data_IF_051305160804
#
_entry.id   IF_051305160804
#
_cell.length_a   1.000
_cell.length_b   1.000
_cell.length_c   1.000
_cell.angle_alpha   90.00
_cell.angle_beta   90.00
_cell.angle_gamma   90.00
#
_symmetry.space_group_name_H-M   'P 1'
#
loop_
_entity.id
_entity.type
_entity.pdbx_description
1 polymer ?
#
# COMPACT_ATOMS: atom_id res chain seq x y z
N UNK A 1 -0.03 15.25 -7.34
CA UNK A 1 0.00 15.40 -9.07
C UNK A 1 -1.14 15.18 -9.36
N UNK A 2 -1.30 15.31 -10.83
CA UNK A 2 -2.20 15.67 -11.35
C UNK A 2 -1.88 14.70 -12.74
N UNK A 3 -3.88 13.74 -12.73
CA UNK A 3 -3.97 12.88 -14.26
C UNK A 3 -4.77 13.68 -15.10
N UNK A 4 -4.85 13.93 -16.61
CA UNK A 4 -5.38 14.36 -17.41
C UNK A 4 -5.96 13.19 -18.11
N UNK A 5 -7.15 12.63 -17.18
CA UNK A 5 -7.99 11.65 -18.18
C UNK A 5 -8.13 11.53 -19.80
N UNK A 6 -7.97 10.53 -20.26
CA UNK A 6 -8.46 10.25 -22.04
C UNK A 6 -10.10 10.42 -21.46
N UNK A 7 -10.72 10.97 -21.76
CA UNK A 7 -12.30 10.46 -22.10
C UNK A 7 -12.57 10.07 -23.63
N UNK A 8 -12.70 8.60 -23.56
CA UNK A 8 -13.37 7.96 -24.89
C UNK A 8 -14.02 7.76 -25.05
N UNK A 9 -15.13 9.32 -25.33
CA UNK A 9 -16.36 9.00 -25.63
C UNK A 9 -16.51 8.24 -27.10
N UNK A 10 -15.78 7.45 -27.39
CA UNK A 10 -16.57 6.56 -29.40
C UNK A 10 -16.11 5.40 -29.22
N UNK A 11 -16.95 4.72 -29.80
CA UNK A 11 -16.67 2.79 -29.99
C UNK A 11 -15.59 2.42 -30.44
N UNK A 12 -14.57 3.28 -30.31
CA UNK A 12 -13.23 2.51 -30.85
C UNK A 12 -11.84 3.00 -30.41
N UNK A 13 -12.52 3.28 -28.64
CA UNK A 13 -11.33 3.82 -27.39
C UNK A 13 -10.11 2.50 -27.84
N UNK A 14 -9.14 3.34 -27.72
CA UNK A 14 -7.98 2.18 -27.64
C UNK A 14 -7.80 1.56 -26.51
N UNK A 15 -7.78 0.55 -26.46
CA UNK A 15 -7.78 -0.46 -25.09
C UNK A 15 -6.45 -0.38 -24.41
N UNK A 16 -5.72 0.99 -24.79
CA UNK A 16 -4.60 1.31 -24.45
C UNK A 16 -4.84 2.99 -23.77
N UNK A 17 -4.80 3.02 -22.46
CA UNK A 17 -4.62 4.53 -21.92
C UNK A 17 -3.35 4.82 -21.62
N UNK A 18 -2.79 5.77 -21.56
CA UNK A 18 -1.32 6.48 -20.73
C UNK A 18 -1.78 7.54 -19.75
N UNK A 19 -0.68 7.30 -19.08
CA UNK A 19 -0.71 8.09 -17.53
C UNK A 19 0.69 8.60 -17.83
N UNK A 20 1.24 9.46 -17.88
CA UNK A 20 2.13 10.14 -17.66
C UNK A 20 2.28 11.02 -15.67
N UNK A 21 3.17 10.40 -14.99
CA UNK A 21 3.67 10.79 -13.95
C UNK A 21 4.46 11.45 -14.00
N UNK A 22 4.10 12.67 -13.21
CA UNK A 22 5.24 13.65 -12.64
C UNK A 22 6.17 13.32 -11.39
N UNK A 23 6.94 12.57 -11.61
CA UNK A 23 7.73 12.43 -11.18
C UNK A 23 9.15 12.80 -10.47
N UNK A 24 9.81 12.48 -9.35
CA UNK A 24 11.65 13.05 -9.22
C UNK A 24 12.47 12.54 -10.36
N UNK A 25 13.17 13.17 -10.84
CA UNK A 25 14.14 12.94 -11.72
C UNK A 25 14.65 11.67 -11.08
N UNK A 26 15.05 10.65 -11.85
CA UNK A 26 15.82 9.36 -11.69
C UNK A 26 14.85 8.25 -10.73
N UNK A 27 13.57 9.02 -10.96
CA UNK A 27 12.44 7.73 -10.10
C UNK A 27 11.96 6.56 -11.31
N UNK A 28 11.87 5.37 -10.47
CA UNK A 28 11.35 3.80 -11.52
C UNK A 28 10.05 3.15 -10.98
N UNK A 29 9.25 3.18 -12.14
CA UNK A 29 8.02 2.07 -11.68
C UNK A 29 8.23 0.99 -11.50
N UNK A 30 8.27 0.10 -10.23
CA UNK A 30 8.59 -1.23 -9.98
C UNK A 30 7.23 -2.01 -10.15
N UNK A 31 6.81 -2.93 -10.90
CA UNK A 31 5.57 -4.07 -10.84
C UNK A 31 5.83 -5.06 -9.98
N UNK A 32 4.83 -5.18 -9.17
CA UNK A 32 4.72 -6.76 -8.35
C UNK A 32 3.77 -7.55 -9.47
N UNK A 33 4.01 -9.09 -8.51
CA UNK A 33 2.92 -9.95 -9.19
C UNK A 33 1.41 -9.58 -8.56
N UNK A 34 0.92 -8.88 -8.04
CA UNK A 34 -0.13 -8.43 -7.10
C UNK A 34 -0.69 -7.68 -8.42
N UNK A 35 -0.20 -6.54 -9.10
CA UNK A 35 -0.44 -5.69 -10.00
C UNK A 35 -0.73 -4.39 -9.65
N UNK A 36 0.13 -4.69 -8.77
CA UNK A 36 0.31 -2.92 -7.98
C UNK A 36 2.01 -2.24 -8.80
N UNK A 37 1.94 -1.17 -8.85
CA UNK A 37 3.63 -0.52 -9.05
C UNK A 37 3.87 0.51 -8.14
N UNK A 38 5.20 0.17 -7.36
CA UNK A 38 5.38 0.91 -6.96
C UNK A 38 6.34 1.83 -7.52
N UNK A 39 6.33 3.05 -6.99
CA UNK A 39 7.26 4.19 -7.52
C UNK A 39 7.95 4.33 -6.59
N UNK A 40 9.44 4.41 -7.03
CA UNK A 40 11.09 4.15 -5.98
C UNK A 40 11.45 5.89 -6.74
N UNK A 41 11.98 6.35 -5.57
CA UNK A 41 13.26 7.45 -6.18
C UNK A 41 14.57 7.01 -6.77
N UNK A 42 15.17 8.29 -7.32
CA UNK A 42 16.49 7.84 -7.65
C UNK A 42 17.30 7.21 -6.49
N UNK A 43 17.06 7.26 -5.19
CA UNK A 43 17.75 6.66 -4.01
C UNK A 43 16.96 5.02 -3.96
N UNK A 44 16.18 5.01 -4.56
CA UNK A 44 15.32 3.85 -4.92
C UNK A 44 14.09 3.82 -2.93
N UNK A 45 13.93 4.77 -2.58
CA UNK A 45 12.63 4.95 -1.27
C UNK A 45 11.83 4.76 -1.90
N UNK A 46 10.93 4.29 -1.47
CA UNK A 46 9.05 4.83 -2.04
C UNK A 46 9.00 5.75 -1.92
N UNK A 47 7.71 6.22 -2.57
CA UNK A 47 7.76 7.64 -2.64
C UNK A 47 5.90 7.60 -3.38
N UNK A 48 5.60 6.15 -3.63
CA UNK A 48 4.21 6.06 -4.00
C UNK A 48 3.82 4.61 -4.24
N UNK A 49 2.39 4.78 -4.77
CA UNK A 49 2.11 3.19 -5.39
C UNK A 49 0.99 3.44 -6.61
N UNK A 50 0.51 3.18 -7.37
CA UNK A 50 -0.71 2.46 -8.12
C UNK A 50 -1.32 1.07 -7.87
N UNK A 51 -2.68 1.04 -7.35
CA UNK A 51 -3.51 -0.25 -7.74
C UNK A 51 -3.54 -0.73 -8.34
N UNK A 52 -4.15 -2.07 -8.37
CA UNK A 52 -3.79 -3.08 -9.66
C UNK A 52 -4.95 -2.67 -10.83
N UNK A 53 -4.62 -2.70 -11.88
CA UNK A 53 -5.60 -2.13 -12.70
C UNK A 53 -7.06 -2.71 -12.33
N UNK A 54 -8.27 -1.79 -12.67
CA UNK A 54 -9.02 -2.11 -13.01
C UNK A 54 -9.49 -1.44 -14.15
N UNK A 55 -11.07 -2.42 -14.70
CA UNK A 55 -12.19 -1.93 -15.64
C UNK A 55 -13.55 -1.97 -15.36
N UNK A 56 -14.67 -1.06 -15.77
CA UNK A 56 -15.39 -1.57 -15.36
C UNK A 56 -16.73 -0.93 -17.01
N UNK A 57 -17.06 -1.99 -17.39
CA UNK A 57 -18.08 -1.50 -18.43
C UNK A 57 -19.24 -0.61 -17.94
N UNK A 58 -20.34 -0.13 -18.45
CA UNK A 58 -21.29 0.54 -18.02
C UNK A 58 -22.46 0.13 -17.42
N UNK A 59 -22.64 -1.29 -17.15
CA UNK A 59 -23.63 -1.88 -16.21
C UNK A 59 -22.46 -2.58 -14.85
N UNK A 60 -21.17 -1.92 -14.95
CA UNK A 60 -20.15 -2.26 -13.36
C UNK A 60 -19.48 -3.63 -13.74
N UNK A 61 -19.76 -4.18 -14.74
CA UNK A 61 -19.28 -5.65 -15.18
C UNK A 61 -17.80 -5.22 -15.16
N UNK A 62 -16.59 -6.47 -14.35
CA UNK A 62 -15.47 -6.06 -14.57
C UNK A 62 -14.96 -6.68 -16.15
N UNK A 63 -14.23 -5.87 -16.24
CA UNK A 63 -13.31 -6.26 -17.59
C UNK A 63 -11.78 -6.24 -17.01
N UNK A 64 -11.22 -7.85 -18.08
CA UNK A 64 -9.55 -7.74 -17.93
C UNK A 64 -9.01 -6.31 -18.49
N UNK A 65 -7.85 -6.48 -17.18
CA UNK A 65 -7.28 -5.23 -17.74
C UNK A 65 -5.39 -5.12 -16.86
N UNK A 66 -4.82 -4.90 -17.45
CA UNK A 66 -3.20 -4.78 -16.95
C UNK A 66 -2.38 -3.62 -17.21
N UNK A 67 -1.87 -3.33 -16.24
CA UNK A 67 -0.82 -2.22 -16.82
C UNK A 67 0.82 -2.93 -17.46
N UNK A 68 1.03 -2.08 -18.49
CA UNK A 68 2.75 -1.51 -19.03
C UNK A 68 3.58 -0.90 -18.73
N UNK A 69 4.72 -0.55 -19.18
CA UNK A 69 5.32 0.25 -18.07
C UNK A 69 6.52 0.64 -19.84
N UNK A 70 7.19 1.95 -19.58
CA UNK A 70 7.86 2.57 -20.07
C UNK A 70 8.71 3.74 -20.30
N UNK A 71 9.98 3.28 -19.05
CA UNK A 71 10.08 4.17 -18.80
C UNK A 71 9.38 4.57 -16.95
N UNK A 72 8.91 6.39 -16.95
CA UNK A 72 8.07 6.29 -15.84
C UNK A 72 6.75 6.38 -16.21
N UNK A 73 6.36 5.96 -17.55
CA UNK A 73 5.17 6.40 -18.13
C UNK A 73 4.31 4.83 -17.86
N UNK A 74 3.34 4.92 -17.81
CA UNK A 74 1.97 3.78 -16.74
C UNK A 74 1.30 3.57 -17.98
N UNK A 75 0.94 2.54 -18.59
CA UNK A 75 -0.17 2.38 -19.99
C UNK A 75 -0.66 1.41 -18.95
N UNK A 76 -2.04 1.53 -18.73
CA UNK A 76 -3.21 0.98 -18.67
C UNK A 76 -3.75 -0.01 -19.71
N UNK A 77 -3.50 -1.40 -20.54
CA UNK A 77 -4.33 -2.04 -21.16
C UNK A 77 -5.86 -2.84 -21.02
N UNK A 78 -7.15 -2.84 -21.53
CA UNK A 78 -8.10 -2.55 -21.06
C UNK A 78 -8.16 -3.75 -22.35
N UNK A 79 -8.75 -4.96 -22.46
CA UNK A 79 -9.53 -6.23 -23.24
C UNK A 79 -10.68 -6.21 -23.85
N UNK A 80 -10.34 -5.44 -24.45
CA UNK A 80 -11.44 -4.68 -25.36
C UNK A 80 -12.38 -5.52 -26.65
N UNK A 81 -11.51 -6.90 -26.67
CA UNK A 81 -12.29 -8.06 -27.34
C UNK A 81 -13.16 -8.82 -27.48
N UNK A 82 -13.66 -8.82 -26.24
CA UNK A 82 -14.61 -9.21 -26.09
C UNK A 82 -16.40 -8.42 -26.21
N UNK A 83 -17.15 -9.44 -27.09
CA UNK A 83 -18.49 -8.84 -27.77
C UNK A 83 -19.04 -8.98 -26.55
N UNK A 84 -20.25 -7.39 -26.80
CA UNK A 84 -21.05 -7.05 -25.21
C UNK A 84 -20.70 -6.28 -23.99
N UNK A 85 -19.18 -5.66 -24.29
CA UNK A 85 -19.00 -4.93 -23.68
C UNK A 85 -20.28 -3.28 -23.77
N UNK A 86 -20.29 -3.12 -22.22
CA UNK A 86 -21.43 -1.77 -22.73
C UNK A 86 -20.40 -0.68 -22.46
N UNK A 87 -20.86 0.20 -23.16
CA UNK A 87 -19.75 1.86 -23.37
C UNK A 87 -20.74 2.91 -22.22
N UNK A 88 -19.84 3.81 -21.36
CA UNK A 88 -18.64 3.83 -21.64
C UNK A 88 -17.91 2.78 -20.91
N UNK A 89 -16.49 2.99 -21.25
CA UNK A 89 -15.54 1.55 -20.31
C UNK A 89 -15.31 2.63 -19.48
N UNK A 90 -14.64 2.42 -18.13
CA UNK A 90 -14.34 3.02 -17.04
C UNK A 90 -13.11 2.30 -16.36
N UNK A 91 -11.85 2.99 -16.48
CA UNK A 91 -10.72 2.10 -16.16
C UNK A 91 -9.47 3.79 -15.66
N UNK A 92 -9.61 4.00 -14.51
CA UNK A 92 -8.57 4.82 -13.42
C UNK A 92 -7.88 4.27 -12.75
N UNK A 93 -6.45 4.25 -12.82
CA UNK A 93 -5.94 4.00 -11.78
C UNK A 93 -5.82 4.68 -10.63
N UNK A 94 -5.90 4.23 -9.51
CA UNK A 94 -5.80 4.76 -8.04
C UNK A 94 -4.21 5.04 -7.87
N UNK A 95 -3.76 6.26 -7.35
CA UNK A 95 -2.66 6.13 -7.14
C UNK A 95 -2.32 6.81 -5.55
N UNK A 96 -2.20 5.98 -4.50
CA UNK A 96 -1.86 6.29 -2.90
C UNK A 96 -0.58 6.82 -3.07
N UNK A 97 -0.35 7.72 -1.92
CA UNK A 97 1.11 8.24 -1.47
C UNK A 97 1.06 7.86 0.00
N UNK A 98 -0.04 7.22 0.70
CA UNK A 98 -0.10 7.05 1.81
C UNK A 98 -0.25 5.83 2.49
N UNK A 99 0.75 5.16 3.43
CA UNK A 99 0.44 3.81 3.26
C UNK A 99 -0.23 3.90 4.90
N UNK A 100 0.06 4.39 5.69
CA UNK A 100 -0.71 4.46 7.32
C UNK A 100 -1.93 5.64 6.87
N UNK A 101 -2.98 5.09 7.67
CA UNK A 101 -4.50 6.64 7.52
C UNK A 101 -3.81 7.45 9.34
N UNK A 102 -3.84 6.96 10.23
CA UNK A 102 -3.50 7.71 11.24
C UNK A 102 -3.25 6.66 12.53
N UNK A 103 -2.36 7.24 13.72
CA UNK A 103 -1.70 6.76 14.49
C UNK A 103 -2.66 7.19 15.60
N UNK A 104 -3.84 6.22 16.93
CA UNK A 104 -4.00 6.56 17.88
C UNK A 104 -3.56 5.80 19.12
N UNK A 105 -3.00 6.62 20.26
CA UNK A 105 -2.67 5.92 21.54
C UNK A 105 -3.78 5.56 22.52
N UNK A 106 -3.96 4.40 23.11
CA UNK A 106 -4.94 3.80 24.41
C UNK A 106 -3.90 3.44 25.06
N UNK A 107 -4.48 3.05 26.41
CA UNK A 107 -3.87 2.70 27.42
C UNK A 107 -3.75 1.25 27.09
N UNK A 108 -3.88 0.74 26.68
CA UNK A 108 -3.15 -0.73 26.44
C UNK A 108 -3.60 -1.85 27.50
N UNK A 109 -3.17 -2.87 27.69
CA UNK A 109 -2.84 -3.54 28.80
C UNK A 109 -1.72 -3.12 29.96
N UNK A 110 -2.35 -2.76 31.18
CA UNK A 110 -1.31 -2.50 32.23
C UNK A 110 0.23 -2.97 32.26
N UNK A 111 0.24 -4.54 31.81
CA UNK A 111 1.50 -5.26 31.56
C UNK A 111 2.04 -5.03 30.40
N UNK A 112 1.83 -4.02 29.37
CA UNK A 112 2.32 -3.86 28.15
C UNK A 112 2.64 -2.50 27.86
N UNK A 113 1.62 -1.88 28.75
CA UNK A 113 1.82 -0.17 29.17
C UNK A 113 1.40 0.12 27.80
N UNK A 114 1.35 1.35 27.34
CA UNK A 114 0.35 2.44 26.30
C UNK A 114 0.37 1.62 25.19
N UNK A 115 -0.20 1.75 24.03
CA UNK A 115 -0.37 0.50 22.75
C UNK A 115 -0.68 1.89 21.88
N UNK A 116 0.23 1.94 20.67
CA UNK A 116 -0.18 3.00 19.54
C UNK A 116 -1.06 1.78 18.68
N UNK A 117 -2.24 1.97 18.34
CA UNK A 117 -3.16 1.30 17.61
C UNK A 117 -2.80 2.44 15.89
N UNK A 118 -1.92 1.65 15.37
CA UNK A 118 -1.67 2.27 13.73
C UNK A 118 -2.62 1.23 12.85
N UNK A 119 -3.47 2.56 12.35
CA UNK A 119 -4.49 2.05 10.91
C UNK A 119 -3.60 2.05 9.87
N UNK A 120 -3.55 1.18 8.78
CA UNK A 120 -2.79 1.23 7.54
C UNK A 120 -4.15 1.14 6.68
N UNK A 121 -4.03 2.01 5.50
CA UNK A 121 -4.57 2.67 3.64
C UNK A 121 -4.91 1.64 3.84
N UNK A 122 -6.10 0.81 2.51
CA UNK A 122 -6.02 -0.16 1.86
C UNK A 122 -4.41 -0.57 1.17
N UNK A 123 -3.99 0.15 0.72
CA UNK A 123 -2.52 0.00 -0.04
C UNK A 123 -1.43 -0.09 0.83
N UNK A 124 -1.39 0.13 2.20
CA UNK A 124 0.00 -0.07 3.38
C UNK A 124 -0.74 -1.50 3.56
N UNK A 125 -2.35 -2.27 3.72
CA UNK A 125 -2.43 -3.84 3.48
C UNK A 125 -1.99 -3.95 2.93
N UNK A 126 -2.17 -3.87 1.80
CA UNK A 126 -1.56 -5.04 0.57
C UNK A 126 -0.18 -4.84 0.28
N UNK A 127 0.84 -5.30 1.15
CA UNK A 127 1.99 -5.54 0.95
C UNK A 127 2.49 -6.00 -0.01
N UNK A 128 1.92 -6.85 -0.33
CA UNK A 128 2.15 -7.59 -2.24
C UNK A 128 2.33 -6.68 -3.28
N UNK A 129 1.37 -5.46 -2.95
CA UNK A 129 0.95 -4.13 -3.47
C UNK A 129 2.31 -3.35 -3.73
N UNK A 130 2.63 -2.86 -1.53
CA UNK A 130 3.79 -1.71 -1.64
C UNK A 130 5.00 -2.26 -1.91
N UNK A 131 4.96 -3.14 -1.78
CA UNK A 131 6.72 -4.28 -1.74
C UNK A 131 7.11 -3.84 -0.04
N UNK A 132 7.76 -4.76 0.15
CA UNK A 132 8.78 -5.01 1.31
C UNK A 132 9.65 -3.48 1.45
N UNK A 133 9.93 -3.09 0.31
CA UNK A 133 10.58 -1.55 0.62
C UNK A 133 9.48 -0.44 0.93
N UNK A 134 8.46 -0.67 0.76
CA UNK A 134 7.31 0.26 1.90
C UNK A 134 7.60 0.37 3.42
N UNK A 135 7.89 -0.52 3.95
CA UNK A 135 7.67 -0.93 5.73
C UNK A 135 8.37 0.47 5.93
N UNK A 136 9.69 1.46 5.26
CA UNK A 136 10.13 1.50 6.18
C UNK A 136 9.63 2.99 5.88
N UNK A 137 8.65 3.38 4.52
CA UNK A 137 8.30 4.53 3.96
C UNK A 137 7.14 4.66 5.48
N UNK A 138 6.56 3.22 5.26
CA UNK A 138 5.03 3.27 6.31
C UNK A 138 5.44 3.81 8.11
N UNK A 139 6.54 3.20 8.55
CA UNK A 139 7.16 3.45 9.52
C UNK A 139 7.06 4.73 9.63
N UNK A 140 7.82 5.37 8.55
CA UNK A 140 8.16 7.25 8.83
C UNK A 140 6.93 7.76 8.64
N UNK A 141 5.52 6.86 8.15
CA UNK A 141 4.53 7.98 7.86
C UNK A 141 3.71 7.46 9.63
N UNK A 142 4.07 6.42 9.87
CA UNK A 142 3.49 6.24 11.52
C UNK A 142 4.14 7.41 12.33
N UNK A 143 5.51 7.22 12.42
CA UNK A 143 6.59 8.27 12.97
C UNK A 143 5.78 9.72 13.43
N UNK A 144 5.63 10.23 12.08
CA UNK A 144 4.85 11.64 11.85
C UNK A 144 3.42 12.07 12.20
N UNK A 145 2.33 10.43 11.84
CA UNK A 145 1.23 10.90 12.04
C UNK A 145 1.16 10.62 13.56
N UNK A 146 1.98 10.12 14.36
CA UNK A 146 1.70 9.68 16.02
C UNK A 146 2.39 10.37 16.63
N UNK A 147 2.79 10.46 17.84
CA UNK A 147 4.06 10.60 18.77
C UNK A 147 5.25 10.11 18.60
N UNK A 148 5.70 10.40 18.11
CA UNK A 148 7.39 10.32 17.71
C UNK A 148 7.99 9.89 18.91
N UNK A 149 7.67 10.94 19.94
CA UNK A 149 8.45 10.96 20.81
C UNK A 149 8.54 9.34 21.77
N UNK A 150 7.21 8.58 21.97
CA UNK A 150 6.95 7.56 22.37
C UNK A 150 7.11 6.36 21.38
N UNK A 151 7.19 6.67 19.91
CA UNK A 151 7.00 5.80 19.13
C UNK A 151 8.36 5.28 18.34
N UNK A 152 9.33 5.81 18.69
CA UNK A 152 10.72 5.90 18.01
C UNK A 152 11.85 5.04 18.67
N UNK A 153 10.86 3.87 19.10
CA UNK A 153 12.05 3.02 19.62
C UNK A 153 12.33 1.66 18.72
N UNK A 154 12.93 0.72 18.91
CA UNK A 154 13.34 -0.26 18.19
C UNK A 154 12.45 -1.52 18.52
N UNK A 155 11.76 -2.33 19.66
CA UNK A 155 10.92 -3.07 20.00
C UNK A 155 9.65 -2.75 19.34
N UNK A 156 9.19 -1.41 19.21
CA UNK A 156 8.03 -0.74 18.11
C UNK A 156 7.83 -0.76 16.95
N UNK A 157 9.29 -0.58 16.32
CA UNK A 157 9.67 -1.09 15.05
C UNK A 157 9.56 -2.29 14.56
N UNK A 158 10.49 -3.21 15.63
CA UNK A 158 10.14 -4.70 15.09
C UNK A 158 8.44 -5.18 14.94
N UNK A 159 7.60 -4.85 16.06
CA UNK A 159 6.18 -4.79 15.96
C UNK A 159 5.42 -4.36 14.73
N UNK A 160 6.12 -2.98 14.60
CA UNK A 160 5.41 -2.76 12.95
C UNK A 160 5.53 -3.45 11.92
N UNK A 161 7.16 -3.61 12.06
CA UNK A 161 7.59 -4.29 10.54
C UNK A 161 7.02 -5.81 10.83
N UNK A 162 6.99 -6.47 11.57
CA UNK A 162 5.78 -7.80 11.86
C UNK A 162 4.77 -7.86 11.46
N UNK A 163 3.87 -6.50 11.58
CA UNK A 163 2.85 -6.38 10.75
C UNK A 163 2.72 -5.75 10.12
N UNK A 164 3.00 -4.95 9.19
CA UNK A 164 3.51 -4.85 7.88
C UNK A 164 3.67 -5.88 6.83
N UNK A 165 4.53 -6.60 7.56
CA UNK A 165 5.19 -7.85 6.57
C UNK A 165 3.76 -9.14 6.85
N UNK A 166 3.72 -9.14 7.71
CA UNK A 166 2.52 -10.61 8.42
C UNK A 166 0.78 -10.63 7.86
N UNK A 167 0.73 -10.07 6.71
CA UNK A 167 -0.51 -10.03 5.54
C UNK A 167 -1.01 -11.04 6.29
N UNK A 168 -0.95 -12.68 6.26
CA UNK A 168 -1.14 -13.52 6.69
C UNK A 168 -2.04 -13.59 7.62
N UNK A 169 -1.77 -13.26 8.88
CA UNK A 169 -2.20 -13.00 9.95
C UNK A 169 -2.63 -11.51 10.72
N UNK A 170 -2.59 -10.68 9.85
CA UNK A 170 -3.12 -9.08 10.28
C UNK A 170 -4.09 -8.24 9.20
N UNK A 171 -4.45 -8.96 8.06
CA UNK A 171 -5.12 -8.59 7.06
C UNK A 171 -6.36 -8.28 7.71
N UNK A 172 -7.22 -8.90 8.19
CA UNK A 172 -8.54 -8.31 8.96
C UNK A 172 -8.43 -7.67 10.15
N UNK A 173 -7.47 -7.17 10.70
CA UNK A 173 -7.16 -6.43 12.04
C UNK A 173 -7.38 -5.13 11.65
N UNK A 174 -8.31 -4.05 12.49
CA UNK A 174 -8.47 -3.02 11.91
C UNK A 174 -7.33 -2.32 12.09
N UNK A 175 -6.58 -2.44 13.54
CA UNK A 175 -5.22 -1.75 13.43
C UNK A 175 -4.38 -3.19 13.36
N UNK A 176 -2.50 -2.41 13.87
CA UNK A 176 -1.88 -2.99 14.66
C UNK A 176 -1.15 -2.04 15.92
N UNK A 177 -1.30 -3.05 16.68
CA UNK A 177 -0.95 -2.91 18.06
C UNK A 177 0.20 -2.92 18.57
N UNK A 178 1.21 -1.83 18.68
CA UNK A 178 2.16 -1.55 19.21
C UNK A 178 2.59 -1.22 20.60
N UNK A 179 2.65 -2.68 21.54
CA UNK A 179 2.90 -2.10 23.09
C UNK A 179 4.04 -1.66 23.29
N UNK A 180 4.43 -0.75 24.32
CA UNK A 180 5.38 0.19 24.39
C UNK A 180 5.96 -0.66 25.38
N UNK A 181 5.89 -1.49 26.13
CA UNK A 181 6.85 -2.19 27.42
C UNK A 181 7.03 -3.21 26.98
N UNK A 182 6.63 -3.79 25.75
CA UNK A 182 6.94 -5.59 25.08
C UNK A 182 8.54 -5.27 24.95
N UNK A 183 9.13 -6.42 25.45
CA UNK A 183 10.67 -6.48 25.36
C UNK A 183 11.32 -5.97 24.05
N UNK A 184 12.24 -5.79 23.64
CA UNK A 184 13.08 -5.59 22.54
C UNK A 184 14.04 -7.17 21.93
N UNK A 185 13.06 -8.01 21.22
CA UNK A 185 13.76 -9.26 21.03
C UNK A 185 14.37 -9.06 19.59
N UNK A 186 14.37 -7.99 18.69
CA UNK A 186 14.50 -8.07 17.60
C UNK A 186 13.06 -8.60 16.79
N UNK A 187 13.54 -8.33 15.11
CA UNK A 187 12.49 -8.43 14.51
C UNK A 187 12.44 -10.35 14.34
N UNK A 188 13.38 -10.83 14.09
CA UNK A 188 13.25 -12.36 14.11
C UNK A 188 12.73 -13.22 15.58
N UNK A 189 12.93 -12.63 15.99
CA UNK A 189 11.93 -13.60 17.20
C UNK A 189 10.63 -13.06 17.66
N UNK A 190 10.38 -11.37 17.37
CA UNK A 190 9.20 -10.99 17.42
C UNK A 190 8.16 -11.76 16.17
N UNK A 191 8.85 -12.00 14.89
CA UNK A 191 8.16 -13.16 13.98
C UNK A 191 7.85 -14.22 14.47
N UNK A 192 8.69 -14.91 14.99
CA UNK A 192 8.53 -16.40 15.85
C UNK A 192 7.64 -16.19 16.81
N UNK A 193 6.97 -15.29 17.76
CA UNK A 193 6.50 -14.49 18.62
C UNK A 193 4.58 -14.73 17.77
N UNK A 194 4.50 -14.51 16.58
CA UNK A 194 3.68 -14.22 15.90
C UNK A 194 3.14 -12.36 16.20
N UNK A 195 4.43 -11.99 16.05
CA UNK A 195 4.31 -10.66 16.02
C UNK A 195 3.92 -9.90 17.72
N UNK A 196 3.88 -10.98 18.32
CA UNK A 196 3.49 -10.68 20.27
C UNK A 196 4.34 -11.26 20.91
N UNK A 197 5.95 -10.32 20.75
CA UNK A 197 6.63 -11.19 21.72
C UNK A 197 6.24 -11.99 23.50
N UNK A 198 6.31 -12.75 24.24
CA UNK A 198 5.67 -12.89 25.03
C UNK A 198 4.37 -13.49 25.17
N UNK A 199 3.48 -13.59 24.36
CA UNK A 199 1.77 -13.41 24.05
C UNK A 199 1.70 -12.78 24.40
N UNK A 200 0.24 -12.38 24.27
CA UNK A 200 -1.50 -11.64 24.18
C UNK A 200 -2.17 -11.49 23.07
N UNK A 201 -3.43 -11.02 23.58
CA UNK A 201 -3.93 -10.71 22.55
C UNK A 201 -3.37 -9.39 21.99
N UNK A 202 -3.66 -9.19 20.32
CA UNK A 202 -3.94 -8.22 19.26
C UNK A 202 -5.09 -7.67 19.24
#
# INVERSE_FOLDING_TARGET
>A
MSLSTPSSGAPAAPGAYTYELRLPVGSTLRPSTSGVISILDAAGKWVGGVKPAWARDAHGNAIRTHYGISGTTLIQIVDLSPSGIAYPVVADPWFGVDLIDHVTWVLGDPQWGPTAQVYPTDLGRNQLGAGPEANEAAWGEALDKGDRARLDHNNLHDQFTCHFLGRIFTADKESWNLDSNRPDVGLAATIAANCNPQGGED
#
